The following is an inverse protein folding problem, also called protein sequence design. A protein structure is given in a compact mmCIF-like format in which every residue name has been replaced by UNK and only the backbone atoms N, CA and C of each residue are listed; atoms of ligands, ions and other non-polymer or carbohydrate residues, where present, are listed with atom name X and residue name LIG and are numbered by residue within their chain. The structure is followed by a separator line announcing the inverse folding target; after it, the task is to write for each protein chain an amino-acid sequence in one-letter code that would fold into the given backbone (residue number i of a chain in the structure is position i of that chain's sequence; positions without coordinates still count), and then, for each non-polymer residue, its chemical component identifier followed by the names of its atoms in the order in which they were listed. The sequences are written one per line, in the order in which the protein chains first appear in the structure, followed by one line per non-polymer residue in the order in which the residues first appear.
data_IF_144215859596
#
_entry.id   IF_144215859596
#
_cell.length_a   1.000
_cell.length_b   1.000
_cell.length_c   1.000
_cell.angle_alpha   90.00
_cell.angle_beta   90.00
_cell.angle_gamma   90.00
#
_symmetry.space_group_name_H-M   'P 1'
#
loop_
_entity.id
_entity.type
_entity.pdbx_description
1 polymer ?
#
# COMPACT_ATOMS: atom_id res chain seq x y z
N UNK A 1 -19.70 -7.22 -31.97
CA UNK A 1 -20.14 -6.83 -31.17
C UNK A 1 -19.20 -5.66 -30.43
N UNK A 2 -18.15 -6.03 -30.70
CA UNK A 2 -16.92 -5.03 -29.89
C UNK A 2 -16.54 -3.98 -31.08
N UNK A 3 -15.95 -4.68 -32.14
CA UNK A 3 -15.69 -3.56 -33.42
C UNK A 3 -16.21 -2.52 -33.51
N UNK A 4 -17.62 -2.64 -33.55
CA UNK A 4 -19.14 -1.44 -33.65
C UNK A 4 -18.81 -0.52 -33.13
N UNK A 5 -18.55 -0.97 -31.63
CA UNK A 5 -18.40 0.35 -30.86
C UNK A 5 -16.65 1.55 -31.06
N UNK A 6 -15.71 0.46 -31.64
CA UNK A 6 -14.67 1.13 -32.12
C UNK A 6 -14.86 2.34 -33.10
N UNK A 7 -15.35 1.72 -34.15
CA UNK A 7 -15.71 2.15 -35.48
C UNK A 7 -16.88 3.62 -35.17
N UNK A 8 -17.40 3.24 -34.45
CA UNK A 8 -18.76 4.49 -34.02
C UNK A 8 -17.92 5.64 -33.17
N UNK A 9 -16.83 5.07 -32.23
CA UNK A 9 -16.02 5.79 -31.76
C UNK A 9 -15.31 6.52 -33.01
N UNK A 10 -14.92 5.83 -33.78
CA UNK A 10 -13.67 7.06 -34.63
C UNK A 10 -14.41 8.04 -35.58
N UNK A 11 -15.86 7.80 -35.97
CA UNK A 11 -16.81 8.28 -36.58
C UNK A 11 -17.05 9.63 -35.82
N UNK A 12 -16.78 9.79 -34.75
CA UNK A 12 -16.98 10.85 -33.99
C UNK A 12 -15.66 11.74 -33.90
N UNK A 13 -14.50 11.58 -34.66
CA UNK A 13 -13.84 12.61 -34.55
C UNK A 13 -14.17 13.11 -35.32
N UNK A 14 -13.90 14.94 -34.99
CA UNK A 14 -13.59 16.39 -35.17
C UNK A 14 -12.84 16.57 -36.26
N UNK A 15 -13.48 16.57 -37.37
CA UNK A 15 -13.34 16.88 -38.80
C UNK A 15 -12.17 17.69 -39.03
N UNK A 16 -12.08 18.93 -38.35
CA UNK A 16 -11.01 19.63 -38.34
C UNK A 16 -9.75 19.03 -37.72
N UNK A 17 -9.71 18.16 -37.09
CA UNK A 17 -8.32 17.34 -36.32
C UNK A 17 -7.59 16.52 -37.32
N UNK A 18 -8.69 16.02 -38.16
CA UNK A 18 -8.47 14.99 -39.54
C UNK A 18 -7.73 15.86 -40.38
N UNK A 19 -8.43 17.19 -40.63
CA UNK A 19 -7.71 18.25 -41.69
C UNK A 19 -6.56 18.74 -41.13
N UNK A 20 -6.09 18.90 -40.20
CA UNK A 20 -4.77 19.49 -39.69
C UNK A 20 -3.97 18.43 -39.85
N UNK A 21 -3.85 17.01 -39.59
CA UNK A 21 -3.21 15.91 -39.16
C UNK A 21 -2.81 15.00 -40.72
N UNK A 22 -3.46 16.00 -42.22
CA UNK A 22 -3.16 15.57 -44.04
C UNK A 22 -1.43 16.12 -43.80
N UNK A 23 -0.55 15.19 -44.44
CA UNK A 23 0.58 15.43 -44.95
C UNK A 23 0.02 16.46 -46.36
N UNK A 24 0.47 17.55 -46.67
CA UNK A 24 0.45 18.32 -47.47
C UNK A 24 0.30 19.62 -47.51
N UNK A 25 0.11 20.48 -46.50
CA UNK A 25 -0.71 21.80 -46.15
C UNK A 25 0.74 22.46 -46.14
N UNK A 26 1.18 23.26 -46.64
CA UNK A 26 2.16 24.38 -46.66
C UNK A 26 1.70 25.51 -45.30
N UNK A 27 2.55 25.53 -44.46
CA UNK A 27 2.33 26.88 -43.35
C UNK A 27 2.23 28.18 -43.77
N UNK A 28 1.02 28.85 -43.50
CA UNK A 28 1.11 30.31 -43.45
C UNK A 28 1.60 30.82 -43.14
N UNK A 29 2.33 31.59 -43.94
CA UNK A 29 3.62 32.67 -44.13
C UNK A 29 3.81 33.57 -42.54
N UNK A 30 4.18 33.23 -41.86
CA UNK A 30 4.46 33.56 -40.30
C UNK A 30 5.38 35.00 -40.19
N UNK A 31 3.97 36.15 -40.11
CA UNK A 31 4.90 37.70 -40.00
C UNK A 31 6.32 37.39 -39.05
N UNK A 32 7.56 38.00 -39.22
CA UNK A 32 8.80 37.84 -39.00
C UNK A 32 8.51 39.00 -37.42
N UNK A 33 8.29 38.23 -36.17
CA UNK A 33 8.57 38.79 -35.50
C UNK A 33 9.84 38.89 -34.80
N UNK A 34 10.58 39.85 -34.11
CA UNK A 34 12.01 40.23 -34.09
C UNK A 34 12.12 38.90 -32.84
N UNK A 35 13.32 38.32 -33.44
CA UNK A 35 13.80 37.31 -32.59
C UNK A 35 14.00 37.96 -30.84
N UNK A 36 14.09 39.12 -30.63
CA UNK A 36 13.98 39.32 -29.05
C UNK A 36 13.14 39.10 -28.45
N UNK A 37 11.51 38.97 -28.81
CA UNK A 37 10.38 38.61 -28.32
C UNK A 37 10.71 37.56 -27.92
N UNK A 38 10.77 36.78 -28.74
CA UNK A 38 11.25 35.38 -28.49
C UNK A 38 12.05 35.04 -27.31
N UNK A 39 13.20 35.76 -27.19
CA UNK A 39 13.82 35.75 -26.06
C UNK A 39 13.73 36.41 -24.74
N UNK A 40 12.67 36.71 -24.69
CA UNK A 40 12.29 37.93 -23.59
C UNK A 40 10.92 36.56 -23.14
N UNK A 41 10.06 36.14 -23.81
CA UNK A 41 9.18 35.03 -23.76
C UNK A 41 10.15 33.72 -22.51
N UNK A 42 10.70 33.25 -23.25
CA UNK A 42 11.54 31.88 -22.77
C UNK A 42 12.20 32.50 -21.58
N UNK A 43 13.18 33.86 -21.45
CA UNK A 43 13.51 33.94 -20.26
C UNK A 43 12.36 34.35 -18.87
N UNK A 44 10.99 34.79 -19.14
CA UNK A 44 10.30 34.86 -18.51
C UNK A 44 9.78 33.81 -18.25
N UNK A 45 9.29 32.55 -19.02
CA UNK A 45 9.09 31.47 -18.48
C UNK A 45 10.10 30.46 -17.93
N UNK A 46 11.26 30.82 -17.83
CA UNK A 46 12.56 30.14 -17.05
C UNK A 46 12.36 30.76 -15.64
N UNK A 47 12.29 32.04 -15.55
CA UNK A 47 12.04 32.78 -14.31
C UNK A 47 10.94 32.54 -13.52
N UNK A 48 10.41 31.84 -14.08
CA UNK A 48 8.79 31.70 -13.48
C UNK A 48 8.63 29.99 -13.31
N UNK A 49 9.61 29.51 -13.49
CA UNK A 49 9.92 27.88 -13.10
C UNK A 49 10.83 27.77 -12.19
N UNK A 50 12.12 28.94 -12.13
CA UNK A 50 12.92 28.55 -11.16
C UNK A 50 11.98 29.65 -9.59
N UNK A 51 11.47 30.26 -10.15
CA UNK A 51 10.99 30.81 -9.22
C UNK A 51 9.27 29.92 -8.41
N UNK A 52 8.90 29.27 -9.13
CA UNK A 52 7.79 28.73 -8.81
C UNK A 52 8.84 27.14 -8.12
N UNK A 53 9.59 26.72 -8.99
CA UNK A 53 10.31 25.32 -8.30
C UNK A 53 11.26 25.75 -6.85
N UNK A 54 11.80 27.19 -6.96
CA UNK A 54 12.10 27.17 -5.24
C UNK A 54 11.27 27.61 -4.24
N UNK A 55 9.85 28.00 -4.60
CA UNK A 55 8.71 28.30 -4.16
C UNK A 55 8.08 26.64 -3.33
N UNK A 56 8.20 25.63 -4.72
CA UNK A 56 7.86 24.58 -4.07
C UNK A 56 8.79 23.29 -3.61
N UNK A 57 10.00 24.31 -3.62
CA UNK A 57 11.38 23.46 -2.97
C UNK A 57 11.57 23.92 -1.56
N UNK A 58 10.92 25.18 -0.99
CA UNK A 58 10.56 25.58 -0.07
C UNK A 58 9.47 25.35 1.01
N UNK A 59 8.49 24.71 0.27
CA UNK A 59 7.70 24.24 0.77
C UNK A 59 7.48 22.54 0.77
N UNK A 60 8.71 21.49 0.36
CA UNK A 60 9.04 20.28 0.45
C UNK A 60 9.14 20.86 1.80
N UNK A 61 8.91 19.48 2.62
CA UNK A 61 9.71 19.21 3.77
C UNK A 61 10.91 18.73 3.75
N UNK A 62 12.12 19.66 4.75
CA UNK A 62 13.23 19.47 4.67
C UNK A 62 13.37 17.75 4.75
N UNK A 63 14.83 17.41 4.03
CA UNK A 63 14.70 16.40 4.13
C UNK A 63 15.10 15.64 5.59
N UNK A 64 14.63 14.89 6.48
CA UNK A 64 15.16 14.69 7.67
C UNK A 64 13.79 14.62 8.93
N UNK A 65 13.13 15.74 8.83
CA UNK A 65 12.09 15.64 9.55
C UNK A 65 10.72 14.49 9.15
N UNK A 66 10.62 13.17 9.64
CA UNK A 66 9.41 12.51 9.37
C UNK A 66 8.10 13.94 9.65
N UNK A 67 7.28 13.70 9.18
CA UNK A 67 6.13 13.93 9.23
C UNK A 67 5.73 13.86 10.75
N UNK A 68 5.39 14.57 11.62
CA UNK A 68 5.31 14.79 12.89
C UNK A 68 5.13 13.53 13.94
N UNK A 69 5.21 12.31 13.22
CA UNK A 69 4.07 11.27 13.72
C UNK A 69 5.01 10.35 14.25
N UNK A 70 6.23 9.32 13.71
CA UNK A 70 7.07 8.79 13.94
C UNK A 70 8.02 8.84 14.89
N UNK A 71 7.96 8.49 16.21
CA UNK A 71 8.90 8.85 17.08
C UNK A 71 9.53 7.05 17.50
N UNK A 72 10.48 7.07 17.38
CA UNK A 72 11.66 6.22 17.30
C UNK A 72 12.00 6.74 19.11
N UNK A 73 11.92 5.45 19.86
CA UNK A 73 12.29 5.25 21.26
C UNK A 73 13.00 4.15 21.89
N UNK A 74 13.31 4.13 23.22
CA UNK A 74 13.95 2.87 23.98
C UNK A 74 12.45 1.83 23.97
N UNK A 75 11.45 2.45 23.73
CA UNK A 75 10.61 1.43 23.75
C UNK A 75 9.78 0.74 22.59
N UNK A 76 10.45 1.59 21.44
CA UNK A 76 10.10 0.95 19.89
C UNK A 76 9.75 2.24 19.09
N UNK A 77 9.31 2.19 17.96
CA UNK A 77 8.79 2.97 16.97
C UNK A 77 7.24 3.13 17.14
N UNK A 78 6.70 4.29 17.70
CA UNK A 78 5.12 4.99 17.71
C UNK A 78 4.95 5.23 16.42
N UNK A 79 3.88 4.81 15.70
CA UNK A 79 3.32 5.22 15.18
C UNK A 79 2.22 5.89 15.46
N UNK A 80 1.43 7.08 14.87
CA UNK A 80 0.91 8.15 15.11
C UNK A 80 -0.40 7.48 15.05
N UNK A 81 -1.43 7.99 15.76
CA UNK A 81 -2.85 7.95 15.24
C UNK A 81 -2.72 8.66 13.96
N UNK A 82 -3.91 7.86 12.76
CA UNK A 82 -3.85 8.37 11.61
C UNK A 82 -5.01 9.47 11.25
N UNK A 83 -4.29 10.93 11.34
CA UNK A 83 -5.75 11.56 11.47
C UNK A 83 -6.11 11.63 9.85
N UNK A 84 -7.68 11.67 9.43
CA UNK A 84 -7.85 11.62 8.32
C UNK A 84 -8.42 13.39 7.74
N UNK A 85 -7.65 14.09 6.90
CA UNK A 85 -7.59 15.83 6.90
C UNK A 85 -8.14 15.57 5.44
N UNK A 86 -9.71 15.90 5.36
CA UNK A 86 -10.28 16.03 4.07
C UNK A 86 -10.09 17.39 4.29
N UNK A 87 -9.62 17.73 2.66
CA UNK A 87 -9.68 19.31 2.12
C UNK A 87 -11.16 19.28 1.66
N UNK A 88 -11.93 20.66 1.74
CA UNK A 88 -12.60 20.69 0.97
C UNK A 88 -12.60 21.49 -0.56
N UNK A 89 -11.52 21.70 -0.75
CA UNK A 89 -10.60 22.22 -1.93
C UNK A 89 -10.06 21.04 -3.05
N UNK A 90 -10.18 19.90 -2.41
CA UNK A 90 -9.91 18.15 -3.36
C UNK A 90 -10.27 18.43 -4.68
N UNK A 91 -10.17 19.06 -5.94
CA UNK A 91 -10.77 18.37 -6.90
C UNK A 91 -10.46 17.19 -7.58
N UNK A 92 -9.25 16.55 -7.08
CA UNK A 92 -9.20 15.33 -7.38
C UNK A 92 -9.31 14.33 -6.31
N UNK A 93 -10.16 13.22 -7.31
CA UNK A 93 -10.79 11.99 -6.67
C UNK A 93 -8.87 10.95 -6.99
N UNK A 94 -8.27 11.43 -5.66
CA UNK A 94 -7.28 10.48 -5.60
C UNK A 94 -7.87 9.14 -5.38
N UNK A 95 -7.38 8.05 -6.26
CA UNK A 95 -7.75 6.47 -6.02
C UNK A 95 -7.71 6.13 -4.85
N UNK A 96 -8.59 6.54 -3.80
CA UNK A 96 -8.52 6.18 -1.99
C UNK A 96 -8.15 4.58 -1.52
N UNK A 97 -7.27 4.19 -0.82
CA UNK A 97 -7.57 3.30 0.09
C UNK A 97 -9.18 2.88 0.95
N UNK A 98 -9.33 1.87 0.72
CA UNK A 98 -10.91 1.69 1.66
C UNK A 98 -10.18 1.75 3.02
N UNK A 99 -10.82 2.70 3.84
CA UNK A 99 -10.93 3.02 5.36
C UNK A 99 -11.99 3.47 5.91
N UNK A 100 -12.62 3.01 6.98
CA UNK A 100 -13.56 3.44 7.90
C UNK A 100 -12.73 4.12 9.48
N UNK A 101 -13.75 4.70 10.14
CA UNK A 101 -13.06 5.39 12.00
C UNK A 101 -14.29 3.95 12.34
N UNK A 102 -13.86 3.68 13.46
CA UNK A 102 -14.38 3.36 14.66
C UNK A 102 -13.58 3.55 16.05
N UNK A 103 -14.45 3.92 16.95
CA UNK A 103 -13.63 4.01 18.25
C UNK A 103 -12.89 4.89 18.09
N UNK A 104 -12.63 6.29 17.10
CA UNK A 104 -11.68 7.24 16.83
C UNK A 104 -10.80 6.66 15.91
N UNK A 105 -10.55 5.64 16.00
CA UNK A 105 -9.49 4.36 15.35
C UNK A 105 -9.77 4.42 13.55
N UNK A 106 -8.73 4.56 12.93
CA UNK A 106 -8.50 4.72 11.75
C UNK A 106 -7.81 3.32 11.19
N UNK A 107 -8.84 2.47 10.89
CA UNK A 107 -8.92 1.04 9.89
C UNK A 107 -8.72 0.97 8.45
N UNK A 108 -7.88 0.41 8.05
CA UNK A 108 -7.69 0.65 6.20
C UNK A 108 -7.52 -0.86 6.26
N UNK A 109 -8.14 -0.82 4.99
CA UNK A 109 -8.01 -2.19 3.89
C UNK A 109 -6.71 -2.49 4.14
N UNK A 110 -6.67 -4.56 4.39
CA UNK A 110 -5.78 -5.12 4.07
C UNK A 110 -6.20 -5.78 3.06
N UNK A 111 -7.46 -6.64 2.89
CA UNK A 111 -7.40 -7.71 1.93
C UNK A 111 -9.01 -8.25 2.07
N UNK A 112 -9.56 -9.03 1.07
CA UNK A 112 -10.82 -9.62 0.61
C UNK A 112 -10.55 -10.87 0.89
N UNK A 113 -11.45 -11.60 1.67
CA UNK A 113 -11.67 -13.42 1.75
C UNK A 113 -12.78 -14.01 1.35
N UNK A 114 -13.02 -14.84 0.76
CA UNK A 114 -14.16 -15.60 0.41
C UNK A 114 -14.19 -17.12 0.91
N UNK A 115 -15.44 -17.55 1.03
CA UNK A 115 -15.26 -18.73 1.89
C UNK A 115 -14.80 -18.91 3.61
N UNK A 116 -15.07 -17.79 4.39
CA UNK A 116 -14.36 -17.50 5.80
C UNK A 116 -15.40 -17.56 6.87
N UNK A 117 -17.09 -18.22 6.03
CA UNK A 117 -18.08 -17.65 6.65
C UNK A 117 -17.90 -17.88 8.44
N UNK A 118 -16.93 -18.62 9.07
CA UNK A 118 -16.75 -18.66 10.09
C UNK A 118 -16.44 -17.39 11.46
N UNK A 119 -15.45 -16.63 10.36
CA UNK A 119 -14.39 -15.72 11.12
C UNK A 119 -15.76 -14.17 11.44
N UNK A 120 -16.50 -13.87 10.66
CA UNK A 120 -17.18 -12.88 11.18
C UNK A 120 -18.10 -12.91 12.59
N UNK A 121 -17.53 -11.89 13.70
CA UNK A 121 -17.81 -11.62 14.61
C UNK A 121 -19.46 -10.91 15.16
N UNK A 122 -19.42 -9.82 15.94
CA UNK A 122 -20.29 -9.22 16.46
C UNK A 122 -20.46 -8.05 15.61
N UNK A 123 -22.05 -7.96 15.27
CA UNK A 123 -22.25 -6.62 14.21
C UNK A 123 -21.78 -5.49 15.07
N UNK A 124 -20.94 -4.17 14.74
CA UNK A 124 -20.60 -3.30 15.47
C UNK A 124 -20.92 -1.67 15.25
N UNK A 125 -21.79 -1.53 14.11
CA UNK A 125 -22.70 -0.58 13.04
C UNK A 125 -22.46 -0.47 11.88
N UNK A 126 -22.94 0.54 11.59
CA UNK A 126 -22.74 0.54 10.07
C UNK A 126 -22.10 2.04 9.52
N UNK A 127 -21.05 2.19 8.25
CA UNK A 127 -20.80 3.20 7.90
C UNK A 127 -21.67 3.95 7.41
N UNK A 128 -22.17 4.98 7.77
CA UNK A 128 -23.31 5.88 7.67
C UNK A 128 -22.57 7.26 6.59
N UNK A 129 -21.47 7.92 7.44
CA UNK A 129 -20.59 8.91 6.63
C UNK A 129 -19.67 8.32 5.28
N UNK A 130 -20.36 8.94 4.36
CA UNK A 130 -19.72 9.28 3.01
C UNK A 130 -18.34 10.38 3.41
N UNK A 131 -17.02 10.44 2.79
CA UNK A 131 -16.16 11.24 2.32
C UNK A 131 -16.73 12.73 1.91
N UNK A 132 -17.80 12.44 0.69
CA UNK A 132 -18.25 13.68 0.47
C UNK A 132 -19.38 14.44 1.03
N UNK A 133 -19.88 13.36 2.02
CA UNK A 133 -20.74 14.15 3.04
C UNK A 133 -20.37 14.79 4.49
N UNK A 134 -18.76 14.39 4.62
CA UNK A 134 -18.03 14.45 5.91
C UNK A 134 -17.26 15.28 5.99
N UNK A 135 -17.59 16.96 6.67
CA UNK A 135 -16.49 17.62 6.85
C UNK A 135 -16.76 17.69 8.52
N UNK A 136 -15.98 17.51 9.04
CA UNK A 136 -16.03 17.67 10.56
C UNK A 136 -15.27 18.66 11.03
N UNK A 137 -16.14 19.65 11.79
CA UNK A 137 -15.75 20.96 12.23
C UNK A 137 -15.29 20.79 13.56
N UNK A 138 -15.07 19.54 14.39
CA UNK A 138 -14.03 19.43 15.64
C UNK A 138 -14.13 17.54 15.94
N UNK A 139 -13.42 17.59 14.63
CA UNK A 139 -12.64 15.73 14.82
C UNK A 139 -13.01 14.93 14.15
N UNK A 140 -13.26 13.34 14.58
CA UNK A 140 -13.71 12.02 13.59
C UNK A 140 -14.74 12.03 14.30
N UNK A 141 -15.57 11.50 13.06
CA UNK A 141 -17.47 10.70 13.52
C UNK A 141 -16.94 9.26 13.26
N UNK A 142 -17.62 8.67 14.24
CA UNK A 142 -17.43 7.34 14.12
C UNK A 142 -18.10 6.46 13.24
N UNK A 143 -18.05 5.85 12.62
CA UNK A 143 -18.42 5.59 11.13
C UNK A 143 -18.70 6.48 9.96
N UNK A 144 -17.56 7.04 9.89
CA UNK A 144 -17.32 7.51 8.72
C UNK A 144 -15.97 6.97 8.09
N UNK A 145 -15.92 7.13 6.53
CA UNK A 145 -14.97 6.54 5.73
C UNK A 145 -15.44 6.75 4.10
N UNK A 146 -14.30 6.17 3.58
CA UNK A 146 -14.35 6.04 1.95
C UNK A 146 -15.19 4.34 1.83
N UNK A 147 -15.49 3.86 2.27
CA UNK A 147 -16.14 2.43 2.41
C UNK A 147 -17.52 3.10 2.99
N UNK A 148 -18.71 1.85 2.63
CA UNK A 148 -19.94 1.99 2.70
C UNK A 148 -20.08 0.38 3.28
N UNK A 149 -21.21 0.74 4.11
CA UNK A 149 -21.55 -1.46 4.68
C UNK A 149 -21.47 -1.47 6.18
N UNK A 150 -21.69 -3.04 6.87
CA UNK A 150 -21.77 -3.12 8.21
C UNK A 150 -20.72 -3.59 8.37
N UNK A 151 -20.01 -3.11 9.95
CA UNK A 151 -19.05 -3.22 10.11
C UNK A 151 -19.10 -4.22 11.38
N UNK A 152 -18.18 -5.46 11.49
CA UNK A 152 -18.31 -6.86 12.29
C UNK A 152 -16.28 -6.48 12.93
N UNK A 153 -16.72 -7.21 14.01
CA UNK A 153 -15.55 -8.09 14.93
C UNK A 153 -15.24 -8.84 14.26
N UNK A 154 -14.24 -9.29 13.92
CA UNK A 154 -13.03 -10.87 13.62
C UNK A 154 -12.72 -11.52 14.75
N UNK A 155 -13.13 -12.98 14.86
CA UNK A 155 -13.60 -13.93 15.60
C UNK A 155 -11.86 -14.10 15.48
N UNK A 156 -11.26 -14.46 16.81
CA UNK A 156 -9.60 -14.52 17.15
C UNK A 156 -9.22 -13.10 17.21
N UNK A 157 -9.51 -12.07 16.86
CA UNK A 157 -8.28 -11.03 16.89
C UNK A 157 -9.24 -10.13 17.67
N UNK A 158 -8.56 -9.17 17.99
CA UNK A 158 -8.71 -7.95 18.96
C UNK A 158 -9.28 -6.60 18.12
N UNK A 159 -10.47 -6.79 18.26
CA UNK A 159 -11.45 -5.25 17.52
C UNK A 159 -10.44 -4.21 17.93
N UNK A 160 -9.72 -3.88 18.78
CA UNK A 160 -8.63 -2.88 18.25
C UNK A 160 -7.46 -2.85 16.86
N UNK A 161 -7.48 -4.14 16.18
CA UNK A 161 -6.67 -4.55 15.67
C UNK A 161 -7.26 -4.56 14.02
N UNK A 162 -8.44 -5.61 14.12
CA UNK A 162 -8.94 -5.77 12.89
C UNK A 162 -10.38 -5.94 13.13
N UNK A 163 -11.03 -5.66 12.14
CA UNK A 163 -12.54 -5.54 11.91
C UNK A 163 -12.42 -6.25 10.38
N UNK A 164 -13.81 -6.31 10.22
CA UNK A 164 -14.24 -6.37 8.89
C UNK A 164 -15.73 -5.82 7.93
N UNK A 165 -16.08 -6.32 6.93
CA UNK A 165 -17.41 -5.87 6.12
C UNK A 165 -17.10 -7.28 5.58
N UNK A 166 -19.02 -7.46 5.53
CA UNK A 166 -18.91 -8.65 4.82
C UNK A 166 -20.57 -8.09 3.25
N UNK A 167 -19.78 -8.32 2.36
CA UNK A 167 -20.78 -8.32 1.81
C UNK A 167 -21.68 -9.21 1.11
N UNK A 168 -22.74 -9.08 0.16
CA UNK A 168 -24.22 -9.81 -0.28
C UNK A 168 -23.61 -10.91 -0.76
N UNK A 169 -22.24 -10.38 -1.60
CA UNK A 169 -21.92 -12.14 -2.27
C UNK A 169 -20.85 -12.61 -1.32
N UNK A 170 -21.21 -12.40 -0.20
CA UNK A 170 -20.17 -13.26 0.46
C UNK A 170 -18.71 -12.97 0.71
N UNK A 171 -18.18 -12.25 0.55
CA UNK A 171 -17.04 -11.26 0.32
C UNK A 171 -16.76 -10.69 1.84
N UNK A 172 -15.63 -11.19 2.64
CA UNK A 172 -15.29 -10.28 3.69
C UNK A 172 -14.17 -9.97 3.26
N UNK A 173 -14.36 -8.49 3.87
CA UNK A 173 -12.75 -7.05 3.46
C UNK A 173 -12.48 -7.18 4.86
N UNK A 174 -11.15 -7.30 5.12
CA UNK A 174 -10.53 -7.20 6.18
C UNK A 174 -9.64 -5.78 6.25
N UNK A 175 -9.62 -5.13 7.43
CA UNK A 175 -9.68 -3.98 7.99
C UNK A 175 -8.86 -4.16 8.94
N UNK A 176 -7.34 -2.83 9.30
CA UNK A 176 -6.16 -3.40 10.67
C UNK A 176 -5.97 -2.25 10.81
N UNK A 177 -5.86 -1.70 11.69
CA UNK A 177 -5.60 -0.73 12.75
C UNK A 177 -4.11 -0.98 13.21
N UNK A 178 -3.20 -0.55 12.20
CA UNK A 178 -1.78 -0.30 12.57
C UNK A 178 -1.36 1.21 12.80
N UNK A 179 -2.23 2.15 12.61
CA UNK A 179 -1.90 3.77 13.73
C UNK A 179 -2.24 3.44 15.45
N UNK A 180 -1.50 4.82 16.11
CA UNK A 180 -1.77 5.00 17.46
C UNK A 180 -1.52 3.94 18.59
N UNK A 181 -0.49 3.03 18.00
CA UNK A 181 0.37 2.13 18.29
C UNK A 181 2.01 2.09 18.62
N UNK A 182 2.79 1.66 19.70
CA UNK A 182 4.35 1.59 19.68
C UNK A 182 4.58 0.30 19.78
N UNK A 183 5.30 -0.45 18.59
CA UNK A 183 5.75 -1.98 18.70
C UNK A 183 7.27 -1.76 18.45
N UNK A 184 7.94 -2.71 19.15
CA UNK A 184 9.50 -3.07 19.24
C UNK A 184 10.35 -3.95 18.58
N UNK A 185 9.33 -5.11 18.51
CA UNK A 185 9.52 -6.31 17.91
C UNK A 185 8.40 -7.23 17.68
N UNK A 186 9.37 -7.97 16.24
CA UNK A 186 8.30 -8.37 15.55
C UNK A 186 6.91 -9.56 16.17
N UNK A 187 7.38 -9.74 17.55
CA UNK A 187 6.48 -11.06 18.04
C UNK A 187 5.28 -10.16 18.56
N UNK A 188 5.14 -8.74 18.39
CA UNK A 188 4.02 -8.00 18.85
C UNK A 188 3.19 -7.42 17.90
N UNK A 189 3.56 -8.05 17.00
CA UNK A 189 2.63 -7.71 15.64
C UNK A 189 2.60 -9.45 14.68
N UNK A 190 3.76 -9.84 14.79
CA UNK A 190 3.14 -11.50 14.08
C UNK A 190 2.37 -12.79 15.00
N UNK A 191 3.05 -12.53 16.14
CA UNK A 191 2.73 -13.32 17.11
C UNK A 191 1.47 -13.06 18.33
N UNK A 192 1.40 -11.83 18.84
CA UNK A 192 0.27 -11.03 19.49
C UNK A 192 -0.70 -10.62 18.95
N UNK A 193 -0.56 -10.14 17.32
CA UNK A 193 -1.80 -9.46 17.17
C UNK A 193 -2.07 -10.67 15.50
N UNK A 194 -1.39 -10.71 14.94
CA UNK A 194 -1.64 -11.95 14.09
C UNK A 194 -1.68 -13.66 13.98
N UNK A 195 -1.49 -13.73 15.51
CA UNK A 195 -1.44 -15.48 15.48
C UNK A 195 -0.61 -16.13 14.74
N UNK A 196 0.67 -15.80 14.12
CA UNK A 196 1.28 -16.90 13.46
C UNK A 196 1.74 -18.40 13.66
N UNK A 197 2.26 -17.79 14.98
CA UNK A 197 2.68 -19.76 15.81
C UNK A 197 1.79 -20.52 16.02
N UNK A 198 1.85 -21.65 15.41
CA UNK A 198 0.82 -22.63 15.50
C UNK A 198 -0.29 -22.71 14.76
N UNK A 199 -0.98 -21.43 14.57
CA UNK A 199 -2.21 -21.52 13.28
C UNK A 199 -1.95 -21.40 12.03
N UNK A 200 -0.80 -21.98 11.33
CA UNK A 200 -0.47 -22.08 10.18
C UNK A 200 -1.25 -23.50 9.64
N UNK A 201 -1.68 -23.48 8.48
CA UNK A 201 -2.78 -24.17 7.97
C UNK A 201 -1.51 -24.78 6.56
N UNK A 202 -1.38 -23.54 5.74
CA UNK A 202 -0.25 -23.65 4.73
C UNK A 202 0.47 -22.49 4.29
N UNK A 203 2.06 -22.99 3.62
CA UNK A 203 2.58 -21.74 3.12
C UNK A 203 2.74 -21.76 1.73
N UNK A 204 3.10 -20.31 1.17
CA UNK A 204 3.44 -20.01 -0.53
C UNK A 204 3.62 -19.26 -0.45
N UNK A 205 4.72 -18.69 -1.62
CA UNK A 205 5.36 -17.71 -2.46
C UNK A 205 5.03 -17.54 -3.19
N UNK A 206 5.61 -16.43 -3.64
CA UNK A 206 5.51 -15.95 -5.35
C UNK A 206 6.78 -15.17 -5.86
N UNK A 207 7.55 -14.78 -7.05
CA UNK A 207 8.08 -13.76 -7.02
C UNK A 207 7.22 -12.37 -7.18
N UNK A 208 7.93 -11.13 -6.96
CA UNK A 208 7.68 -10.25 -6.89
C UNK A 208 7.08 -9.81 -8.58
N UNK A 209 8.18 -10.42 -9.62
CA UNK A 209 7.31 -10.42 -10.93
C UNK A 209 6.01 -11.07 -11.08
N UNK A 210 5.34 -12.56 -10.51
CA UNK A 210 4.43 -12.96 -10.92
C UNK A 210 3.42 -12.51 -9.84
N UNK A 211 3.46 -11.74 -8.53
CA UNK A 211 2.48 -10.69 -8.08
C UNK A 211 2.33 -9.41 -8.97
N UNK A 212 3.27 -8.89 -9.62
CA UNK A 212 3.41 -7.54 -10.12
C UNK A 212 2.72 -8.08 -11.55
N UNK A 213 2.37 -8.79 -11.85
CA UNK A 213 1.72 -9.31 -13.46
C UNK A 213 0.91 -9.68 -13.36
N UNK A 214 0.21 -10.40 -11.62
CA UNK A 214 -0.89 -10.90 -11.60
C UNK A 214 -1.16 -12.55 -12.12
N UNK A 215 -0.10 -13.22 -12.77
CA UNK A 215 0.65 -14.24 -12.87
C UNK A 215 -0.27 -15.10 -12.07
N UNK A 216 -0.26 -15.35 -11.13
CA UNK A 216 -0.61 -16.91 -9.58
C UNK A 216 0.26 -17.63 -10.02
N UNK A 217 1.43 -17.13 -9.73
CA UNK A 217 2.41 -18.62 -9.82
C UNK A 217 2.91 -18.63 -8.27
N UNK A 218 2.06 -19.38 -7.87
CA UNK A 218 2.22 -19.71 -6.84
C UNK A 218 3.02 -21.18 -6.57
N UNK A 219 3.87 -21.37 -5.42
CA UNK A 219 4.85 -22.50 -4.92
C UNK A 219 4.03 -22.46 -3.69
N UNK A 220 4.10 -24.07 -3.08
CA UNK A 220 4.28 -24.43 -2.30
C UNK A 220 5.20 -24.90 -1.27
N UNK A 221 5.32 -24.83 0.03
CA UNK A 221 6.42 -25.08 1.15
C UNK A 221 5.89 -25.66 2.10
N UNK A 222 6.96 -26.58 2.46
CA UNK A 222 6.25 -27.63 3.75
C UNK A 222 6.58 -27.08 4.97
N UNK A 223 5.36 -26.72 5.31
CA UNK A 223 5.26 -26.08 6.86
C UNK A 223 5.84 -26.56 7.95
N UNK A 224 5.94 -27.49 8.50
CA UNK A 224 6.55 -28.35 9.12
C UNK A 224 8.55 -28.49 8.85
N UNK A 225 8.58 -27.81 8.05
CA UNK A 225 10.31 -27.41 7.94
C UNK A 225 10.62 -26.94 8.99
N UNK A 226 12.44 -27.27 9.35
CA UNK A 226 12.49 -26.13 9.77
C UNK A 226 13.19 -24.88 10.07
N UNK A 227 13.15 -24.64 8.68
CA UNK A 227 13.93 -23.56 8.34
C UNK A 227 12.60 -22.58 8.19
N UNK A 228 10.88 -22.87 8.17
CA UNK A 228 9.86 -21.95 8.31
C UNK A 228 9.69 -21.83 10.01
N UNK A 229 10.12 -22.57 10.55
CA UNK A 229 10.43 -22.39 12.06
C UNK A 229 10.81 -21.43 12.57
N UNK A 230 12.44 -21.64 12.38
CA UNK A 230 13.30 -20.48 12.40
C UNK A 230 13.18 -19.41 11.71
N UNK A 231 12.57 -19.35 10.48
CA UNK A 231 12.39 -17.64 9.81
C UNK A 231 11.44 -17.16 10.63
N UNK A 232 9.83 -18.13 11.50
CA UNK A 232 8.95 -17.21 12.13
C UNK A 232 9.84 -16.27 13.78
N UNK A 233 11.02 -17.62 14.28
CA UNK A 233 11.34 -17.15 15.19
C UNK A 233 11.91 -15.92 15.41
N UNK A 234 12.69 -16.03 14.52
CA UNK A 234 13.78 -14.63 13.55
C UNK A 234 12.78 -13.50 13.53
N UNK A 235 11.87 -13.37 12.96
CA UNK A 235 10.51 -12.70 12.68
C UNK A 235 9.96 -11.61 13.66
N UNK A 236 10.02 -12.89 14.85
CA UNK A 236 9.08 -12.38 16.10
C UNK A 236 10.48 -12.18 16.87
N UNK A 237 11.46 -12.22 16.93
CA UNK A 237 12.83 -11.62 17.67
C UNK A 237 13.75 -10.59 17.19
N UNK A 238 13.34 -9.92 16.13
CA UNK A 238 13.86 -8.77 15.58
C UNK A 238 13.11 -7.12 15.91
N UNK A 239 14.05 -6.21 16.20
CA UNK A 239 13.53 -5.06 16.00
C UNK A 239 13.08 -4.55 15.12
N UNK A 240 12.02 -3.82 14.63
CA UNK A 240 11.45 -3.43 14.30
C UNK A 240 11.93 -2.25 13.13
N UNK A 241 12.19 -1.48 11.80
CA UNK A 241 13.39 -0.50 11.17
C UNK A 241 12.08 0.19 10.77
N UNK A 242 12.29 1.15 10.38
CA UNK A 242 11.31 2.23 9.78
C UNK A 242 11.94 2.12 8.32
N UNK A 243 10.84 1.81 7.15
CA UNK A 243 11.25 1.47 5.96
C UNK A 243 12.26 2.31 5.05
N UNK A 244 11.90 4.01 5.22
CA UNK A 244 12.69 5.06 4.77
C UNK A 244 13.92 5.16 5.13
N UNK A 245 14.45 4.66 6.38
CA UNK A 245 15.50 4.94 7.13
C UNK A 245 16.44 3.77 6.26
N UNK A 246 15.38 2.47 6.27
CA UNK A 246 16.57 1.38 5.72
C UNK A 246 17.04 1.54 3.81
N UNK A 247 15.99 2.45 3.34
CA UNK A 247 15.79 2.58 2.16
C UNK A 247 16.87 3.67 1.77
N UNK A 248 17.26 4.66 2.90
CA UNK A 248 17.98 5.82 2.68
C UNK A 248 19.40 4.84 2.82
N UNK A 249 19.51 4.07 3.86
CA UNK A 249 20.85 3.24 4.27
C UNK A 249 21.63 2.36 3.09
N UNK A 250 20.54 1.37 2.35
CA UNK A 250 21.21 0.69 1.46
C UNK A 250 20.83 1.56 0.23
N UNK A 251 20.60 3.06 -0.11
CA UNK A 251 21.08 3.36 -1.24
C UNK A 251 19.36 3.24 -2.45
N UNK A 252 18.28 2.48 -2.10
CA UNK A 252 17.12 2.30 -2.58
C UNK A 252 16.36 3.58 -2.52
N UNK A 253 15.87 3.79 -3.87
CA UNK A 253 15.09 5.25 -4.29
C UNK A 253 13.53 4.94 -3.04
N UNK A 254 13.30 3.46 -3.22
CA UNK A 254 12.16 3.06 -2.44
C UNK A 254 12.19 2.15 -2.00
N UNK A 255 11.86 1.62 -0.57
CA UNK A 255 11.81 0.15 0.06
C UNK A 255 11.31 -0.87 -1.33
N UNK A 256 10.60 -0.56 -2.12
CA UNK A 256 9.60 -1.56 -2.73
C UNK A 256 10.49 -1.81 -3.84
N UNK A 257 12.04 -1.48 -4.42
CA UNK A 257 12.55 -1.70 -5.57
C UNK A 257 13.50 -2.51 -5.41
N UNK A 258 13.57 -3.28 -4.10
CA UNK A 258 14.28 -3.85 -3.76
C UNK A 258 13.78 -5.55 -2.91
N UNK A 259 11.91 -5.26 -3.31
CA UNK A 259 11.49 -6.60 -3.30
C UNK A 259 11.15 -7.86 -4.28
N UNK A 260 11.91 -8.46 -4.17
CA UNK A 260 12.26 -10.10 -4.54
C UNK A 260 11.00 -11.10 -4.51
N UNK A 261 10.60 -11.36 -3.54
CA UNK A 261 9.22 -12.43 -3.38
C UNK A 261 7.99 -11.94 -2.19
N UNK A 262 6.78 -12.68 -2.56
CA UNK A 262 5.85 -12.50 -1.86
C UNK A 262 6.06 -13.71 -0.92
N UNK A 263 6.14 -14.47 0.26
CA UNK A 263 5.66 -14.92 1.46
C UNK A 263 3.71 -15.23 2.18
N UNK A 264 3.34 -16.12 1.57
CA UNK A 264 1.95 -16.21 2.56
C UNK A 264 1.97 -17.14 3.40
N UNK A 265 1.40 -16.81 4.51
CA UNK A 265 0.93 -18.09 5.54
C UNK A 265 0.05 -18.26 5.57
N UNK A 266 -0.96 -18.54 4.68
CA UNK A 266 -3.04 -18.99 4.89
C UNK A 266 -2.72 -20.05 6.45
N UNK A 267 -3.30 -19.22 7.16
CA UNK A 267 -4.06 -18.89 8.62
C UNK A 267 -5.23 -20.29 9.02
N UNK A 268 -5.21 -21.21 9.53
CA UNK A 268 -6.41 -22.12 10.09
C UNK A 268 -7.87 -21.39 10.17
N UNK A 269 -7.69 -20.09 10.28
CA UNK A 269 -8.95 -19.59 10.57
C UNK A 269 -9.55 -18.95 8.66
N UNK A 270 -8.65 -19.48 8.15
CA UNK A 270 -8.79 -18.76 6.77
C UNK A 270 -8.52 -17.94 6.48
N UNK A 271 -8.41 -16.98 7.09
CA UNK A 271 -6.98 -15.62 6.96
C UNK A 271 -5.57 -16.15 6.82
N UNK A 272 -5.21 -14.99 5.99
CA UNK A 272 -3.91 -14.64 5.47
C UNK A 272 -2.87 -13.91 5.89
N UNK A 273 -1.68 -14.57 6.01
CA UNK A 273 -0.55 -13.05 6.12
C UNK A 273 0.41 -13.09 5.29
N UNK A 274 0.26 -11.58 4.74
CA UNK A 274 1.08 -11.78 3.79
C UNK A 274 2.69 -10.56 3.59
N UNK A 275 3.39 -11.58 3.57
CA UNK A 275 4.88 -11.05 4.19
C UNK A 275 5.12 -10.55 2.51
N UNK A 276 6.21 -9.17 2.29
CA UNK A 276 6.79 -8.85 1.61
C UNK A 276 8.46 -9.20 1.43
N UNK A 277 9.62 -9.78 1.09
CA UNK A 277 10.60 -10.47 1.05
C UNK A 277 11.60 -9.46 0.28
N UNK A 278 12.22 -8.64 0.83
CA UNK A 278 13.11 -7.54 0.09
C UNK A 278 14.80 -7.83 -0.05
N UNK A 279 15.40 -7.56 -0.60
CA UNK A 279 17.23 -8.19 -0.83
C UNK A 279 17.59 -7.64 0.87
N UNK A 280 18.58 -8.04 1.25
CA UNK A 280 19.28 -8.28 2.33
C UNK A 280 18.65 -8.35 3.71
N UNK A 281 17.92 -9.66 3.19
CA UNK A 281 16.84 -10.26 4.67
C UNK A 281 15.60 -8.80 5.01
N UNK A 282 15.76 -8.54 4.47
CA UNK A 282 14.26 -7.40 5.09
C UNK A 282 13.02 -7.87 4.89
N UNK A 283 11.88 -7.83 5.81
CA UNK A 283 11.08 -8.46 5.47
C UNK A 283 9.84 -7.12 5.85
N UNK A 284 8.87 -7.30 5.19
CA UNK A 284 7.71 -6.06 5.55
C UNK A 284 6.43 -6.94 5.73
N UNK A 285 5.48 -6.68 6.79
CA UNK A 285 3.95 -6.78 6.66
C UNK A 285 3.14 -6.22 5.65
N UNK A 286 2.48 -6.43 4.81
CA UNK A 286 1.55 -6.01 3.48
C UNK A 286 0.79 -4.70 4.32
N UNK A 287 0.16 -5.33 5.56
CA UNK A 287 -0.97 -4.37 6.54
C UNK A 287 -0.35 -3.20 6.87
N UNK A 288 1.29 -3.01 7.29
CA UNK A 288 1.77 -2.45 7.66
C UNK A 288 3.10 -1.74 6.80
N UNK A 289 3.20 -0.37 5.92
CA UNK A 289 3.76 -0.23 4.92
C UNK A 289 5.41 0.53 5.52
N UNK A 290 5.39 1.37 6.66
CA UNK A 290 6.38 1.64 7.14
C UNK A 290 7.21 1.37 7.83
N UNK A 291 6.91 -0.20 8.47
CA UNK A 291 7.72 -0.83 8.94
C UNK A 291 8.28 -2.31 7.95
N UNK A 292 10.00 -2.81 8.90
CA UNK A 292 9.89 -3.80 8.53
C UNK A 292 10.86 -4.45 9.70
N UNK A 293 11.43 -5.74 9.28
CA UNK A 293 12.25 -6.33 9.92
C UNK A 293 13.59 -6.84 9.56
N UNK A 294 14.47 -7.23 9.88
CA UNK A 294 15.69 -7.58 9.38
C UNK A 294 15.95 -8.91 9.98
N UNK A 295 16.01 -9.75 8.97
CA UNK A 295 16.35 -11.52 9.21
C UNK A 295 17.21 -11.90 9.34
N UNK A 296 18.29 -12.53 10.05
CA UNK A 296 19.72 -12.73 9.80
C UNK A 296 19.90 -13.53 8.59
N UNK A 297 21.00 -12.79 8.10
CA UNK A 297 21.46 -13.81 7.11
C UNK A 297 21.34 -15.19 6.79
N UNK A 298 22.10 -15.87 7.36
CA UNK A 298 21.75 -17.32 7.76
C UNK A 298 20.10 -17.80 7.74
N UNK A 299 19.72 -17.46 7.94
CA UNK A 299 17.87 -17.78 7.89
C UNK A 299 17.46 -17.34 7.01
N UNK A 300 17.83 -16.28 6.59
CA UNK A 300 17.15 -15.94 5.55
C UNK A 300 17.45 -16.57 4.29
N UNK A 301 18.86 -16.85 4.46
CA UNK A 301 19.28 -17.67 2.77
C UNK A 301 18.37 -18.75 2.69
N UNK A 302 18.50 -19.42 3.64
CA UNK A 302 17.92 -20.99 4.12
C UNK A 302 16.60 -20.48 3.67
N UNK A 303 16.04 -19.75 3.90
CA UNK A 303 14.51 -19.58 3.28
C UNK A 303 14.68 -19.40 1.77
N UNK A 304 15.24 -18.71 1.33
CA UNK A 304 15.55 -18.50 -0.42
C UNK A 304 16.46 -19.43 -0.92
N UNK A 305 17.04 -20.28 -0.47
CA UNK A 305 17.53 -21.61 -0.76
C UNK A 305 16.45 -22.77 -1.14
N UNK A 306 15.40 -22.62 -0.01
CA UNK A 306 14.11 -23.27 0.20
C UNK A 306 12.90 -22.90 -1.14
N UNK A 307 13.05 -22.02 -2.08
CA UNK A 307 12.18 -21.44 -2.55
C UNK A 307 12.73 -22.15 -3.84
N UNK A 308 14.05 -21.96 -4.30
CA UNK A 308 14.91 -22.47 -5.26
C UNK A 308 14.41 -23.86 -5.35
N UNK A 309 14.87 -24.72 -4.38
CA UNK A 309 14.28 -26.57 -4.34
C UNK A 309 12.75 -26.53 -4.65
N UNK A 310 12.20 -25.99 -4.41
CA UNK A 310 10.48 -25.78 -4.84
C UNK A 310 9.99 -25.46 -5.77
N UNK A 311 11.44 -25.18 -6.96
CA UNK A 311 11.06 -24.78 -8.27
C UNK A 311 10.80 -23.21 -8.60
N UNK A 312 10.65 -22.54 -7.23
CA UNK A 312 10.78 -20.83 -7.63
C UNK A 312 11.84 -20.44 -8.46
N UNK A 313 11.44 -19.29 -9.17
CA UNK A 313 12.90 -18.35 -9.88
C UNK A 313 13.57 -18.36 -9.24
N UNK A 314 14.84 -18.52 -9.55
CA UNK A 314 15.92 -18.06 -9.19
C UNK A 314 16.34 -16.66 -9.62
N UNK A 315 16.27 -15.15 -8.49
CA UNK A 315 16.79 -13.97 -8.95
C UNK A 315 18.00 -13.92 -8.80
#
# INVERSE_FOLDING_TARGET
MKNERLLDALGKMDEDLIAEAAPGRKPPKKAKTAAWVKWGALAACLCMIVAGGIWKLSTLPTKGELPSEYTVSEEGITIPAMEVSLSKEATAMADMIGFFIYEGRCYVYYENFTEVEGIVGEYLGTVTGMIDEWTPEEGYVDFAGSIGGDIYSVKGYAPEFMLCTKEANGVISMYICNNGITVKYGKELYEDRLHLSGNIAGVQFESRESWFYSKEELYVLDKEEAYIREFIEKLDAEEFLLCQDVAAKEGWQHMVDSEIYHLYFNMKDGTKIHLRLHEDGYVRFQGMWDLCVKIPEESYGRLLDAFKQSGGPSE
#
